data_IF_192298546615
#
_entry.id   IF_192298546615
#
_cell.length_a   1.000
_cell.length_b   1.000
_cell.length_c   1.000
_cell.angle_alpha   90.00
_cell.angle_beta   90.00
_cell.angle_gamma   90.00
#
_symmetry.space_group_name_H-M   'P 1'
#
loop_
_entity.id
_entity.type
_entity.pdbx_description
1 polymer ?
#
# COMPACT_ATOMS: atom_id res chain seq x y z
N UNK A 1 -19.05 -13.42 -25.99
CA UNK A 1 -17.80 -13.06 -25.14
C UNK A 1 -17.54 -12.79 -23.75
N UNK A 2 -16.21 -13.31 -23.03
CA UNK A 2 -16.05 -13.75 -22.11
C UNK A 2 -15.68 -11.73 -21.07
N UNK A 3 -16.15 -11.68 -20.05
CA UNK A 3 -16.34 -10.61 -18.87
C UNK A 3 -14.83 -10.34 -18.34
N UNK A 4 -14.29 -9.37 -18.81
CA UNK A 4 -13.08 -9.17 -18.01
C UNK A 4 -13.14 -8.82 -16.51
N UNK A 5 -12.39 -9.71 -15.59
CA UNK A 5 -12.46 -9.57 -14.73
C UNK A 5 -11.26 -8.84 -13.61
N UNK A 6 -11.64 -7.91 -12.35
CA UNK A 6 -10.44 -7.21 -11.87
C UNK A 6 -10.95 -7.10 -10.20
N UNK A 7 -10.36 -6.38 -9.85
CA UNK A 7 -10.44 -6.01 -8.03
C UNK A 7 -10.01 -4.17 -8.10
N UNK A 8 -10.13 -3.97 -6.88
CA UNK A 8 -9.78 -2.13 -6.69
C UNK A 8 -8.34 -1.95 -5.71
N UNK A 9 -7.78 -3.38 -6.28
CA UNK A 9 -5.94 -2.94 -5.95
C UNK A 9 -5.91 -3.79 -4.70
N UNK A 10 -5.23 -3.25 -3.91
CA UNK A 10 -4.90 -3.98 -2.37
C UNK A 10 -5.42 -5.07 -2.12
N UNK A 11 -4.13 -5.95 -1.80
CA UNK A 11 -4.77 -7.57 -1.15
C UNK A 11 -3.96 -8.06 -0.20
N UNK A 12 -4.65 -8.98 0.83
CA UNK A 12 -4.16 -9.24 1.71
C UNK A 12 -2.21 -9.54 1.52
N UNK A 13 -1.40 -9.42 2.44
CA UNK A 13 0.01 -9.43 2.80
C UNK A 13 0.42 -10.47 3.75
N UNK A 14 1.20 -11.16 3.19
CA UNK A 14 1.85 -12.08 4.44
C UNK A 14 2.56 -10.63 5.62
N UNK A 15 2.85 -11.92 6.84
CA UNK A 15 3.25 -10.64 7.59
C UNK A 15 4.92 -10.51 7.65
N UNK A 16 5.41 -11.18 6.93
CA UNK A 16 6.52 -10.78 7.07
C UNK A 16 6.82 -9.13 5.54
N UNK A 17 5.93 -9.20 4.49
CA UNK A 17 5.28 -7.88 4.04
C UNK A 17 5.15 -7.17 4.52
N UNK A 18 4.55 -7.00 5.67
CA UNK A 18 4.32 -6.41 6.56
C UNK A 18 5.07 -5.56 7.82
N UNK A 19 5.74 -6.36 7.79
CA UNK A 19 6.68 -5.96 8.83
C UNK A 19 8.15 -5.16 7.94
N UNK A 20 8.18 -5.68 7.05
CA UNK A 20 9.36 -4.62 6.32
C UNK A 20 8.55 -3.35 5.89
N UNK A 21 7.69 -3.56 5.68
CA UNK A 21 7.15 -2.31 5.53
C UNK A 21 6.98 -1.29 6.52
N UNK A 22 6.75 -1.93 7.84
CA UNK A 22 6.48 -0.78 8.72
C UNK A 22 7.95 0.08 9.44
N UNK A 23 9.00 -1.65 9.19
CA UNK A 23 10.40 -1.35 9.39
C UNK A 23 10.50 0.55 8.36
N UNK A 24 10.33 0.22 7.33
CA UNK A 24 10.61 1.52 6.48
C UNK A 24 9.72 2.29 6.19
N UNK A 25 8.23 2.49 7.05
CA UNK A 25 7.53 3.21 7.61
C UNK A 25 8.05 4.61 8.58
N UNK A 26 8.67 3.35 9.97
CA UNK A 26 9.46 3.81 10.73
C UNK A 26 10.71 4.50 11.03
N UNK A 27 11.40 4.48 9.96
CA UNK A 27 12.84 4.61 9.80
C UNK A 27 14.07 3.26 9.95
N UNK A 28 13.26 2.56 10.73
CA UNK A 28 14.12 1.18 11.40
C UNK A 28 15.09 0.50 10.39
N UNK A 29 16.48 0.34 10.47
CA UNK A 29 17.21 -0.26 10.09
C UNK A 29 16.64 -1.90 9.40
N UNK A 30 16.60 -2.00 8.42
CA UNK A 30 16.23 -3.47 7.33
C UNK A 30 17.09 -4.00 6.13
N UNK A 31 17.61 -4.87 6.17
CA UNK A 31 18.26 -5.35 5.10
C UNK A 31 17.35 -5.05 3.76
N UNK A 32 17.70 -4.36 2.46
CA UNK A 32 17.32 -3.84 1.39
C UNK A 32 17.24 -5.23 0.52
N UNK A 33 18.07 -5.70 0.52
CA UNK A 33 18.03 -7.12 -0.54
C UNK A 33 17.33 -7.87 -0.39
N UNK A 34 16.93 -8.16 1.34
CA UNK A 34 15.89 -9.23 1.87
C UNK A 34 14.38 -8.39 1.65
N UNK A 35 14.43 -7.06 2.02
CA UNK A 35 13.11 -6.91 1.04
C UNK A 35 12.68 -6.67 -0.21
N UNK A 36 13.42 -6.24 -0.52
CA UNK A 36 12.99 -6.61 -2.48
C UNK A 36 13.08 -7.47 -3.14
N UNK A 37 13.86 -8.78 -2.35
CA UNK A 37 13.29 -9.97 -2.41
C UNK A 37 11.82 -10.87 -1.85
N UNK A 38 11.46 -10.47 -0.67
CA UNK A 38 9.80 -10.38 0.08
C UNK A 38 9.17 -9.75 -0.74
N UNK A 39 9.26 -8.55 -1.07
CA UNK A 39 8.37 -7.96 -2.22
C UNK A 39 8.06 -8.28 -3.81
N UNK A 40 9.29 -8.95 -4.12
CA UNK A 40 9.14 -9.77 -5.33
C UNK A 40 8.06 -11.44 -5.16
N UNK A 41 8.55 -11.67 -4.40
CA UNK A 41 7.62 -12.93 -4.15
C UNK A 41 6.57 -12.46 -3.84
N UNK A 42 5.80 -12.11 -2.58
CA UNK A 42 4.82 -11.47 -2.13
C UNK A 42 4.01 -11.24 -3.87
N UNK A 43 4.65 -10.26 -4.90
CA UNK A 43 3.51 -9.82 -5.55
C UNK A 43 3.59 -11.02 -7.03
N UNK A 44 4.84 -11.68 -7.35
CA UNK A 44 4.63 -13.10 -7.48
C UNK A 44 3.30 -13.94 -7.62
N UNK A 45 3.24 -14.36 -5.88
CA UNK A 45 2.20 -15.27 -5.32
C UNK A 45 0.94 -14.36 -5.14
N UNK A 46 0.87 -13.17 -5.63
CA UNK A 46 -0.72 -12.32 -5.13
C UNK A 46 -1.04 -12.79 -7.09
N UNK A 47 -0.31 -12.71 -8.22
CA UNK A 47 -0.60 -12.43 -9.43
C UNK A 47 -1.19 -14.12 -9.44
N UNK A 48 -0.60 -15.21 -8.83
CA UNK A 48 -0.53 -16.49 -8.98
C UNK A 48 -2.23 -16.64 -8.74
N UNK A 49 -2.48 -16.13 -7.25
CA UNK A 49 -3.45 -16.21 -6.45
C UNK A 49 -4.92 -15.75 -7.13
N UNK A 50 -4.58 -14.58 -7.99
CA UNK A 50 -5.23 -13.93 -8.65
C UNK A 50 -5.78 -14.33 -10.13
N UNK A 51 -5.23 -15.19 -11.19
CA UNK A 51 -5.03 -15.86 -11.96
C UNK A 51 -5.96 -17.25 -11.79
N UNK A 52 -5.64 -17.77 -10.38
CA UNK A 52 -6.03 -19.18 -9.68
C UNK A 52 -7.81 -18.36 -9.96
N UNK A 53 -7.94 -17.23 -9.36
CA UNK A 53 -9.52 -16.92 -8.83
C UNK A 53 -10.12 -16.85 -9.99
N UNK A 54 -9.64 -16.85 -11.12
CA UNK A 54 -10.09 -15.87 -12.87
C UNK A 54 -10.18 -14.53 -13.07
N UNK A 55 -9.51 -13.96 -12.30
CA UNK A 55 -9.14 -12.49 -12.39
C UNK A 55 -8.15 -12.32 -13.57
N UNK A 56 -8.79 -11.90 -14.69
CA UNK A 56 -8.08 -11.38 -15.93
C UNK A 56 -7.01 -10.32 -16.00
N UNK A 57 -7.87 -9.02 -15.31
CA UNK A 57 -6.93 -7.93 -15.21
C UNK A 57 -6.02 -7.60 -14.05
N UNK A 58 -4.82 -8.46 -13.79
CA UNK A 58 -4.61 -8.71 -12.26
C UNK A 58 -3.65 -6.87 -12.16
N UNK A 59 -3.06 -6.73 -10.54
CA UNK A 59 -2.33 -6.12 -10.14
C UNK A 59 -1.47 -6.32 -9.18
N UNK A 60 -0.56 -5.68 -8.97
CA UNK A 60 0.28 -6.30 -7.61
C UNK A 60 -0.29 -6.46 -6.27
N UNK A 61 -1.03 -6.08 -5.89
CA UNK A 61 -2.04 -6.32 -4.82
C UNK A 61 -1.41 -4.93 -4.04
N UNK A 62 -0.88 -3.91 -4.70
CA UNK A 62 -0.04 -2.94 -3.69
C UNK A 62 1.06 -3.68 -2.24
N UNK A 63 1.27 -4.47 -2.68
CA UNK A 63 2.08 -5.51 -1.53
C UNK A 63 3.33 -4.47 -0.98
N UNK A 64 3.98 -3.56 -1.70
CA UNK A 64 4.92 -3.07 -1.28
C UNK A 64 4.47 -2.20 -0.12
N UNK A 65 3.43 -0.94 -0.80
CA UNK A 65 3.32 -0.01 -0.14
C UNK A 65 2.63 -0.11 1.30
N UNK A 66 3.05 1.06 2.14
CA UNK A 66 2.68 1.42 3.54
C UNK A 66 0.75 1.44 3.44
N UNK A 67 0.26 1.88 2.40
CA UNK A 67 -1.16 2.45 2.24
C UNK A 67 -1.12 3.17 0.61
N UNK A 68 -2.84 3.32 -0.16
CA UNK A 68 -2.61 3.82 -1.40
C UNK A 68 -3.07 5.07 -0.64
N UNK A 69 -2.91 5.62 0.30
CA UNK A 69 -2.97 7.61 0.23
C UNK A 69 -1.62 7.87 0.46
N UNK A 70 -1.52 7.49 1.62
CA UNK A 70 -0.40 7.96 2.61
C UNK A 70 1.08 7.78 2.01
N UNK A 71 1.48 6.40 0.25
CA UNK A 71 2.52 6.13 0.44
C UNK A 71 3.04 7.26 -0.55
N UNK A 72 2.29 8.61 -0.59
CA UNK A 72 2.98 10.17 -1.84
C UNK A 72 4.00 10.31 -1.51
N UNK A 73 4.25 10.63 -0.24
CA UNK A 73 5.69 10.70 0.72
C UNK A 73 6.43 9.98 0.07
N UNK A 74 6.57 9.18 -0.38
CA UNK A 74 7.60 7.94 -0.98
C UNK A 74 7.82 8.48 -2.58
N UNK A 75 6.79 9.44 -2.74
CA UNK A 75 6.87 9.24 -4.74
C UNK A 75 6.92 11.04 -4.80
N UNK A 76 6.79 11.39 -3.85
CA UNK A 76 7.08 13.23 -3.80
C UNK A 76 7.50 13.71 -2.61
N UNK A 77 8.67 14.76 -3.33
CA UNK A 77 8.74 16.05 -2.12
C UNK A 77 7.86 16.71 -1.85
N UNK A 78 8.11 17.47 -0.59
CA UNK A 78 7.13 18.01 -0.26
C UNK A 78 5.61 17.29 0.73
N UNK A 79 5.53 16.44 0.77
CA UNK A 79 4.89 15.93 1.70
C UNK A 79 5.84 15.08 3.24
N UNK A 80 5.08 15.54 4.02
CA UNK A 80 5.71 15.02 5.51
C UNK A 80 4.82 15.32 6.61
N UNK A 81 5.57 15.20 7.89
CA UNK A 81 4.43 15.20 9.28
C UNK A 81 3.20 14.42 9.32
N UNK A 82 2.64 13.88 10.45
CA UNK A 82 1.40 13.47 10.86
C UNK A 82 0.29 14.68 10.88
N UNK A 83 -0.29 14.66 9.95
CA UNK A 83 -1.94 15.76 10.03
C UNK A 83 -2.40 15.78 11.35
N UNK A 84 -3.17 16.23 11.44
CA UNK A 84 -4.08 16.44 12.53
C UNK A 84 -5.36 15.11 12.23
N UNK A 85 -6.15 14.44 13.31
CA UNK A 85 -7.14 13.56 12.87
C UNK A 85 -8.34 14.28 12.93
N UNK A 86 -9.32 14.54 12.05
CA UNK A 86 -10.64 14.96 12.37
C UNK A 86 -11.50 13.87 11.54
N UNK A 87 -12.64 13.88 12.55
CA UNK A 87 -13.56 13.13 12.49
C UNK A 87 -14.28 13.22 11.26
N UNK A 88 -14.80 12.87 10.28
CA UNK A 88 -15.21 12.96 9.01
C UNK A 88 -16.90 14.11 9.21
N UNK A 89 -17.41 14.66 8.43
CA UNK A 89 -18.25 15.44 9.33
C UNK A 89 -19.67 14.52 9.26
N UNK A 90 -19.72 13.72 8.69
CA UNK A 90 -21.02 12.54 8.14
C UNK A 90 -20.77 12.17 9.41
N UNK A 91 -19.87 11.43 9.99
CA UNK A 91 -19.64 10.64 11.42
C UNK A 91 -19.88 11.80 12.74
N UNK A 92 -20.13 12.94 12.99
CA UNK A 92 -20.24 13.79 13.75
C UNK A 92 -21.28 13.97 13.89
N UNK A 93 -22.44 13.64 12.56
CA UNK A 93 -23.69 13.65 12.68
C UNK A 93 -24.19 11.99 13.30
N UNK A 94 -23.42 11.46 13.80
CA UNK A 94 -23.87 9.93 14.51
C UNK A 94 -22.60 9.36 15.53
N UNK A 95 -22.66 9.79 16.58
CA UNK A 95 -21.95 9.80 17.52
C UNK A 95 -21.86 8.86 18.45
N UNK A 96 -22.46 7.72 18.14
CA UNK A 96 -22.24 6.19 19.03
C UNK A 96 -21.70 5.73 17.99
N UNK A 97 -21.63 5.85 17.16
CA UNK A 97 -21.37 4.74 15.80
C UNK A 97 -19.58 5.41 15.33
N UNK A 98 -19.41 6.81 15.63
CA UNK A 98 -18.23 7.27 15.70
C UNK A 98 -17.28 6.66 17.23
N UNK A 99 -18.05 6.72 18.02
CA UNK A 99 -17.46 6.06 18.97
C UNK A 99 -17.20 4.37 18.71
N UNK A 100 -18.02 3.97 18.76
CA UNK A 100 -17.92 2.05 18.32
C UNK A 100 -16.62 2.04 17.05
N UNK A 101 -16.57 2.86 15.68
CA UNK A 101 -14.93 2.81 14.95
C UNK A 101 -13.97 3.29 15.96
N UNK A 102 -13.92 3.78 17.12
CA UNK A 102 -13.05 4.44 17.69
C UNK A 102 -12.83 3.03 18.77
N UNK A 103 -13.74 2.39 19.06
CA UNK A 103 -13.22 1.60 20.14
C UNK A 103 -13.09 -0.10 19.34
N UNK A 104 -13.07 0.12 17.79
CA UNK A 104 -13.06 -0.95 17.20
C UNK A 104 -11.33 -1.08 16.46
N UNK A 105 -10.66 0.42 17.22
CA UNK A 105 -9.18 -0.12 16.81
C UNK A 105 -9.05 0.21 15.11
N UNK A 106 -10.04 0.23 14.24
CA UNK A 106 -9.22 0.33 12.90
C UNK A 106 -8.65 1.38 12.32
N UNK A 107 -8.08 2.53 13.43
CA UNK A 107 -7.41 3.73 12.84
C UNK A 107 -6.24 3.18 12.44
N UNK A 108 -5.58 3.84 11.36
CA UNK A 108 -4.64 3.41 10.99
C UNK A 108 -3.45 3.87 11.86
N UNK A 109 -2.46 3.20 12.72
CA UNK A 109 -1.20 3.65 13.24
C UNK A 109 -0.13 4.64 12.89
N UNK A 110 0.23 4.42 11.14
CA UNK A 110 1.69 5.09 10.53
C UNK A 110 0.90 6.52 10.44
N UNK A 111 1.72 7.50 9.98
CA UNK A 111 1.83 8.74 10.19
C UNK A 111 1.28 9.04 8.56
N UNK A 112 -0.36 10.21 8.62
CA UNK A 112 -0.61 10.79 7.54
C UNK A 112 0.08 12.05 7.17
N UNK A 113 1.25 11.91 6.08
CA UNK A 113 1.73 12.85 5.33
C UNK A 113 0.76 13.91 5.19
N UNK A 114 0.99 15.49 5.14
CA UNK A 114 0.94 16.57 4.63
C UNK A 114 1.41 17.59 3.65
N UNK A 115 1.38 18.35 2.99
CA UNK A 115 1.73 19.19 2.01
C UNK A 115 2.44 20.11 3.06
N UNK A 116 3.93 20.03 3.28
CA UNK A 116 4.32 20.95 3.77
C UNK A 116 5.09 21.96 2.98
N UNK A 117 5.24 21.70 1.70
CA UNK A 117 5.83 22.50 0.80
C UNK A 117 6.09 22.24 -0.49
N UNK A 118 6.51 22.99 -1.27
CA UNK A 118 5.94 22.46 -3.32
C UNK A 118 6.38 21.14 -3.61
N UNK A 119 5.19 20.91 -4.35
CA UNK A 119 5.49 19.44 -4.50
C UNK A 119 6.32 18.90 -5.97
N UNK A 120 7.40 17.91 -5.49
CA UNK A 120 8.21 17.47 -7.11
C UNK A 120 8.50 16.21 -7.04
N UNK A 121 8.55 15.54 -8.08
CA UNK A 121 8.53 13.79 -7.88
C UNK A 121 10.13 13.84 -7.29
N UNK A 122 9.99 12.56 -6.80
CA UNK A 122 11.38 11.80 -6.33
C UNK A 122 11.83 11.11 -7.50
N UNK A 123 13.00 10.40 -7.47
CA UNK A 123 13.05 9.33 -7.87
C UNK A 123 12.34 8.13 -7.88
N UNK A 124 12.37 7.79 -9.45
CA UNK A 124 10.90 6.65 -9.80
C UNK A 124 11.71 5.19 -9.34
N UNK A 125 12.83 5.03 -8.14
CA UNK A 125 13.03 3.69 -8.32
C UNK A 125 12.16 3.13 -7.84
N UNK A 126 11.31 2.89 -6.93
CA UNK A 126 10.03 2.26 -5.74
C UNK A 126 9.36 2.16 -7.59
N UNK A 127 9.24 3.19 -8.12
CA UNK A 127 8.21 3.19 -9.50
C UNK A 127 8.34 1.52 -9.91
N UNK A 128 9.62 2.15 -10.44
CA UNK A 128 10.41 1.00 -11.24
C UNK A 128 10.27 -0.80 -11.11
N UNK A 129 11.01 -0.37 -10.02
CA UNK A 129 10.57 -1.73 -8.80
C UNK A 129 9.36 -2.59 -8.76
N UNK A 130 8.15 -1.38 -8.51
CA UNK A 130 6.49 -2.17 -8.99
C UNK A 130 6.30 -2.81 -10.16
N UNK A 131 6.79 -1.93 -10.93
CA UNK A 131 6.23 -2.46 -12.72
C UNK A 131 7.34 -3.81 -12.95
N UNK A 132 8.25 -3.30 -12.55
CA UNK A 132 9.07 -5.19 -12.67
C UNK A 132 8.58 -6.06 -12.11
N UNK A 133 8.39 -5.85 -10.42
CA UNK A 133 8.23 -6.99 -9.96
C UNK A 133 6.87 -7.98 -10.50
N UNK A 134 5.74 -6.80 -11.05
CA UNK A 134 4.30 -7.12 -11.87
C UNK A 134 4.22 -7.64 -12.98
N UNK A 135 5.74 -7.24 -14.44
CA UNK A 135 5.76 -7.65 -15.14
C UNK A 135 6.21 -8.86 -15.05
N UNK A 136 7.22 -9.55 -14.34
CA UNK A 136 8.08 -10.65 -14.26
C UNK A 136 7.31 -10.98 -13.50
N UNK A 137 5.88 -10.88 -12.89
CA UNK A 137 5.73 -12.10 -12.24
C UNK A 137 4.08 -12.61 -13.35
N UNK A 138 4.20 -11.61 -14.68
CA UNK A 138 2.97 -11.91 -15.03
C UNK A 138 3.63 -12.87 -16.62
N UNK A 139 4.78 -12.63 -16.40
CA UNK A 139 5.49 -13.41 -17.50
C UNK A 139 6.18 -15.09 -16.84
N UNK A 140 6.35 -15.29 -15.23
CA UNK A 140 6.32 -16.39 -14.63
C UNK A 140 5.03 -17.31 -14.60
N UNK A 141 3.89 -16.90 -15.35
CA UNK A 141 2.80 -17.68 -14.73
C UNK A 141 1.65 -17.43 -16.23
#
# INVERSE_FOLDING_TARGET
>A
MAIQTSHVGSLPRSQKVVDYIFAREKGEDYNEIEFDQVMTEAVNDTVRKQKKAGITIVSDGETSKISYATYVKDRYHGFAGDSPRNAPADLKKFPNYLQKLANDGGTPKYARPMCVSKLEPKKNDDLIKDIDNLKKALKRQ
#
